data_IF_915144274284
#
_entry.id   IF_915144274284
#
_cell.length_a   1.000
_cell.length_b   1.000
_cell.length_c   1.000
_cell.angle_alpha   90.00
_cell.angle_beta   90.00
_cell.angle_gamma   90.00
#
_symmetry.space_group_name_H-M   'P 1'
#
loop_
_entity.id
_entity.type
_entity.pdbx_description
1 polymer ?
#
# COMPACT_ATOMS: atom_id res chain seq x y z
N UNK A 1 -50.06 69.33 -15.87
CA UNK A 1 -48.89 68.65 -17.11
C UNK A 1 -48.39 67.15 -16.82
N UNK A 2 -48.72 66.37 -17.65
CA UNK A 2 -47.81 65.35 -18.33
C UNK A 2 -48.07 64.13 -17.22
N UNK A 3 -48.38 63.02 -17.06
CA UNK A 3 -47.81 62.18 -18.07
C UNK A 3 -46.81 61.13 -17.84
N UNK A 4 -46.47 60.14 -17.26
CA UNK A 4 -46.30 58.67 -17.99
C UNK A 4 -46.50 57.67 -17.20
N UNK A 5 -47.50 56.48 -17.76
CA UNK A 5 -47.68 55.17 -16.90
C UNK A 5 -46.34 54.47 -17.79
N UNK A 6 -45.74 53.15 -16.79
CA UNK A 6 -44.86 51.96 -17.31
C UNK A 6 -45.64 50.95 -16.47
N UNK A 7 -45.76 50.18 -17.69
CA UNK A 7 -46.92 48.66 -17.52
C UNK A 7 -46.58 47.35 -16.85
N UNK A 8 -47.67 46.75 -15.68
CA UNK A 8 -46.99 45.31 -16.00
C UNK A 8 -46.36 44.67 -17.15
N UNK A 9 -45.01 43.63 -16.97
CA UNK A 9 -44.80 42.75 -17.77
C UNK A 9 -44.64 41.37 -16.68
N UNK A 10 -45.66 40.02 -17.37
CA UNK A 10 -45.72 39.24 -16.59
C UNK A 10 -45.19 38.67 -18.00
N UNK A 11 -44.29 37.25 -17.45
CA UNK A 11 -44.20 36.72 -18.42
C UNK A 11 -45.25 35.16 -19.14
N UNK A 12 -45.34 34.91 -20.51
CA UNK A 12 -46.09 33.63 -20.55
C UNK A 12 -45.55 32.68 -20.44
N UNK A 13 -46.88 31.76 -20.11
CA UNK A 13 -46.48 30.58 -20.29
C UNK A 13 -46.81 29.72 -21.82
N UNK A 14 -45.41 29.35 -21.56
CA UNK A 14 -44.66 28.26 -22.99
C UNK A 14 -45.45 27.20 -23.07
N UNK A 15 -46.36 26.86 -24.30
CA UNK A 15 -47.38 25.93 -24.99
C UNK A 15 -46.73 25.26 -25.96
N UNK A 16 -46.24 23.93 -25.44
CA UNK A 16 -45.95 23.26 -26.53
C UNK A 16 -46.97 22.19 -26.45
N UNK A 17 -48.04 22.22 -27.17
CA UNK A 17 -48.31 21.00 -27.58
C UNK A 17 -47.88 20.65 -28.93
N UNK A 18 -47.33 19.18 -28.95
CA UNK A 18 -46.97 18.45 -30.09
C UNK A 18 -47.83 16.95 -30.02
N UNK A 19 -48.44 16.58 -30.82
CA UNK A 19 -48.77 15.51 -30.59
C UNK A 19 -48.14 14.01 -31.08
N UNK A 20 -48.80 12.70 -30.21
CA UNK A 20 -48.39 11.65 -30.22
C UNK A 20 -48.54 11.30 -31.55
N UNK A 21 -47.65 10.26 -31.99
CA UNK A 21 -48.21 8.84 -33.19
C UNK A 21 -48.67 7.72 -32.31
N UNK A 22 -50.08 7.50 -32.13
CA UNK A 22 -50.43 6.12 -32.32
C UNK A 22 -50.04 5.31 -33.12
N UNK A 23 -49.43 4.20 -32.89
CA UNK A 23 -49.26 2.74 -33.21
C UNK A 23 -50.06 1.89 -32.64
N UNK A 24 -51.04 1.60 -33.06
CA UNK A 24 -52.32 0.68 -33.21
C UNK A 24 -51.42 -1.03 -33.83
N UNK A 25 -51.31 -1.66 -32.53
CA UNK A 25 -51.16 -3.25 -33.54
C UNK A 25 -52.16 -3.80 -32.10
N UNK A 26 -52.94 -4.28 -32.74
CA UNK A 26 -54.12 -5.06 -32.14
C UNK A 26 -54.57 -6.66 -32.39
N UNK A 27 -54.27 -7.51 -31.91
CA UNK A 27 -54.92 -8.82 -31.40
C UNK A 27 -54.17 -9.89 -32.62
N UNK A 28 -54.05 -11.10 -31.86
CA UNK A 28 -54.87 -11.59 -30.83
C UNK A 28 -54.49 -13.37 -30.51
N UNK A 29 -54.76 -14.47 -29.74
CA UNK A 29 -53.59 -14.69 -28.90
C UNK A 29 -54.28 -16.65 -28.67
N UNK A 30 -53.75 -17.24 -27.53
CA UNK A 30 -53.80 -18.58 -27.55
C UNK A 30 -52.11 -19.11 -26.62
N UNK A 31 -51.89 -20.12 -25.93
CA UNK A 31 -52.49 -20.45 -24.87
C UNK A 31 -51.76 -20.74 -23.49
N UNK A 32 -52.16 -20.77 -22.63
CA UNK A 32 -51.76 -21.12 -21.05
C UNK A 32 -51.00 -22.39 -21.02
N UNK A 33 -49.93 -22.68 -20.71
CA UNK A 33 -49.78 -23.66 -19.42
C UNK A 33 -48.91 -23.22 -18.33
N UNK A 34 -49.83 -23.61 -17.11
CA UNK A 34 -49.27 -23.28 -15.67
C UNK A 34 -47.98 -24.48 -15.59
N UNK A 35 -46.89 -24.60 -14.92
CA UNK A 35 -45.99 -25.67 -14.30
C UNK A 35 -45.26 -25.24 -12.99
N UNK A 36 -46.28 -24.92 -12.16
CA UNK A 36 -45.52 -25.38 -11.03
C UNK A 36 -45.01 -26.26 -10.58
N UNK A 37 -43.42 -26.29 -9.95
CA UNK A 37 -42.82 -26.79 -9.64
C UNK A 37 -42.50 -26.65 -8.31
N UNK A 38 -43.53 -27.73 -7.34
CA UNK A 38 -43.38 -27.84 -5.74
C UNK A 38 -42.38 -29.12 -5.68
N UNK A 39 -41.61 -29.25 -4.54
CA UNK A 39 -40.88 -30.33 -4.28
C UNK A 39 -41.30 -30.24 -2.82
N UNK A 40 -42.12 -30.51 -2.45
CA UNK A 40 -42.74 -31.10 -0.91
C UNK A 40 -41.98 -32.12 -0.20
N UNK A 41 -41.89 -31.84 0.72
CA UNK A 41 -40.48 -32.36 1.82
C UNK A 41 -41.51 -34.10 1.73
N UNK A 42 -40.32 -34.91 2.51
CA UNK A 42 -40.90 -36.48 2.13
C UNK A 42 -39.99 -36.73 4.00
N UNK A 43 -40.49 -37.58 4.62
CA UNK A 43 -40.44 -37.80 5.67
C UNK A 43 -39.53 -38.88 6.29
N UNK A 44 -38.81 -38.68 7.51
CA UNK A 44 -38.00 -39.45 8.47
C UNK A 44 -38.87 -41.19 8.51
N UNK A 45 -37.75 -42.10 8.93
CA UNK A 45 -38.48 -42.79 10.88
C UNK A 45 -37.22 -42.34 11.14
N UNK A 46 -37.40 -42.37 12.89
CA UNK A 46 -36.87 -42.46 14.01
C UNK A 46 -36.44 -43.73 13.78
N UNK A 47 -35.20 -44.37 14.44
CA UNK A 47 -34.73 -45.11 15.16
C UNK A 47 -33.94 -44.76 16.50
N UNK A 48 -34.34 -45.36 17.77
CA UNK A 48 -33.97 -45.39 19.01
C UNK A 48 -33.02 -46.29 19.10
N UNK A 49 -32.12 -46.22 19.99
CA UNK A 49 -30.69 -47.05 20.48
C UNK A 49 -30.21 -46.01 21.35
N UNK A 50 -30.66 -45.96 22.67
CA UNK A 50 -29.57 -46.02 23.80
C UNK A 50 -29.22 -47.37 23.75
N UNK A 51 -28.26 -48.03 24.86
CA UNK A 51 -27.17 -47.08 25.53
C UNK A 51 -25.65 -47.42 25.18
N UNK A 52 -24.40 -47.35 25.77
CA UNK A 52 -23.49 -47.90 27.01
C UNK A 52 -22.03 -47.35 26.77
N UNK A 53 -22.00 -46.55 27.78
CA UNK A 53 -20.77 -45.43 28.59
C UNK A 53 -19.77 -46.68 28.55
N UNK A 54 -18.63 -46.26 28.25
CA UNK A 54 -16.96 -46.68 28.31
C UNK A 54 -16.29 -45.00 28.22
N UNK A 55 -15.84 -44.82 29.12
CA UNK A 55 -14.44 -44.56 30.08
C UNK A 55 -13.72 -44.61 28.69
N UNK A 56 -12.86 -43.08 28.35
CA UNK A 56 -11.45 -42.92 28.35
C UNK A 56 -10.83 -43.12 27.42
N UNK A 57 -10.42 -42.89 26.29
CA UNK A 57 -8.71 -42.31 25.92
C UNK A 57 -8.63 -40.99 25.63
N UNK A 58 -8.02 -40.09 26.81
CA UNK A 58 -7.29 -38.64 26.99
C UNK A 58 -6.48 -39.14 25.22
N UNK A 59 -6.71 -38.06 24.48
CA UNK A 59 -5.96 -37.55 22.98
C UNK A 59 -5.68 -36.49 23.31
N UNK A 60 -4.46 -36.30 24.04
CA UNK A 60 -3.83 -34.98 23.79
C UNK A 60 -3.48 -34.47 22.51
N UNK A 61 -4.20 -32.92 22.54
CA UNK A 61 -3.91 -32.28 20.99
C UNK A 61 -1.81 -32.93 20.66
N UNK A 62 -1.56 -33.18 19.69
CA UNK A 62 -0.09 -33.13 19.53
C UNK A 62 0.60 -31.74 19.37
N UNK A 63 0.79 -31.51 20.25
CA UNK A 63 1.93 -30.08 20.34
C UNK A 63 2.25 -29.75 18.56
N UNK A 64 1.83 -28.36 18.39
CA UNK A 64 1.46 -28.01 17.02
C UNK A 64 3.29 -27.23 17.03
N UNK A 65 3.61 -26.77 16.46
CA UNK A 65 5.18 -26.38 15.84
C UNK A 65 4.90 -25.06 16.54
N UNK A 66 5.41 -24.44 18.26
CA UNK A 66 5.60 -23.75 18.78
C UNK A 66 6.58 -22.65 17.97
N UNK A 67 5.60 -21.24 18.29
CA UNK A 67 6.71 -20.13 18.18
C UNK A 67 8.17 -20.18 18.15
N UNK A 68 8.95 -21.06 18.77
CA UNK A 68 10.07 -21.33 19.24
C UNK A 68 10.22 -22.42 17.52
N UNK A 69 9.81 -22.97 17.08
CA UNK A 69 10.13 -24.06 15.72
C UNK A 69 10.23 -22.24 14.54
N UNK A 70 9.10 -21.69 14.10
CA UNK A 70 8.98 -20.72 13.70
C UNK A 70 10.22 -19.39 13.59
N UNK A 71 10.68 -19.53 14.62
CA UNK A 71 11.61 -18.66 15.33
C UNK A 71 13.18 -19.06 14.63
N UNK A 72 13.13 -20.52 15.25
CA UNK A 72 14.22 -21.22 14.24
C UNK A 72 14.44 -21.74 13.65
N UNK A 73 13.53 -22.14 12.46
CA UNK A 73 13.49 -21.58 11.00
C UNK A 73 14.26 -20.21 10.98
N UNK A 74 13.97 -19.36 11.39
CA UNK A 74 14.18 -18.12 10.55
C UNK A 74 15.34 -17.91 11.33
N UNK A 75 16.20 -18.14 12.63
CA UNK A 75 17.31 -18.17 13.25
C UNK A 75 18.22 -19.41 11.94
N UNK A 76 18.12 -20.52 12.11
CA UNK A 76 18.83 -21.39 11.54
C UNK A 76 18.93 -21.01 9.69
N UNK A 77 17.79 -20.31 8.91
CA UNK A 77 18.23 -19.85 7.74
C UNK A 77 18.87 -18.17 7.60
N UNK A 78 19.04 -17.93 9.03
CA UNK A 78 20.01 -17.03 8.52
C UNK A 78 21.45 -17.01 9.49
N UNK A 79 21.16 -17.68 9.58
CA UNK A 79 22.63 -18.26 10.06
C UNK A 79 23.29 -18.98 8.90
N UNK A 80 22.61 -19.80 7.96
CA UNK A 80 22.92 -20.58 6.82
C UNK A 80 23.68 -19.83 5.71
N UNK A 81 23.43 -18.59 5.60
CA UNK A 81 24.05 -17.57 4.86
C UNK A 81 25.37 -17.14 4.76
N UNK A 82 26.69 -17.42 4.78
CA UNK A 82 28.05 -16.77 5.27
C UNK A 82 29.34 -18.07 4.77
N UNK A 83 29.00 -18.51 4.28
CA UNK A 83 30.12 -19.44 3.01
C UNK A 83 31.15 -18.65 2.75
N UNK A 84 32.16 -18.23 3.09
CA UNK A 84 33.33 -17.42 2.54
C UNK A 84 33.75 -17.43 0.58
N UNK A 85 34.03 -16.55 0.23
CA UNK A 85 34.83 -16.36 -0.71
C UNK A 85 35.44 -15.77 -0.57
N UNK A 86 37.51 -15.35 -1.73
CA UNK A 86 38.32 -15.34 -0.99
C UNK A 86 38.78 -13.88 -0.94
N UNK A 87 40.08 -13.94 -0.26
CA UNK A 87 40.70 -12.95 -0.90
C UNK A 87 41.03 -12.37 -2.09
N UNK A 88 41.33 -11.54 -2.73
CA UNK A 88 41.73 -10.98 -4.41
C UNK A 88 42.79 -9.86 -3.33
N UNK A 89 44.07 -9.34 -3.48
CA UNK A 89 44.72 -8.43 -3.88
C UNK A 89 44.40 -7.26 -4.59
N UNK A 90 44.79 -6.55 -4.67
CA UNK A 90 45.19 -5.13 -5.45
C UNK A 90 44.64 -3.66 -5.55
N UNK A 91 46.06 -3.21 -4.85
CA UNK A 91 46.11 -2.06 -5.30
C UNK A 91 45.29 -0.46 -5.23
N UNK A 92 45.82 0.11 -4.15
CA UNK A 92 45.51 1.84 -3.94
C UNK A 92 46.80 2.57 -5.39
N UNK A 93 46.17 3.53 -5.60
CA UNK A 93 47.18 4.50 -6.16
C UNK A 93 46.58 5.83 -5.87
N UNK A 94 47.56 6.25 -4.78
CA UNK A 94 48.36 7.38 -4.16
C UNK A 94 49.81 6.96 -4.56
N UNK A 95 49.81 7.58 -6.06
CA UNK A 95 51.36 7.45 -6.51
C UNK A 95 51.74 9.56 -6.81
N UNK A 96 52.04 10.50 -6.34
CA UNK A 96 52.62 11.65 -6.51
C UNK A 96 53.76 11.55 -5.71
N UNK A 97 54.89 11.42 -5.53
CA UNK A 97 56.30 11.15 -5.02
C UNK A 97 57.35 11.01 -6.19
N UNK A 98 57.94 11.94 -6.97
CA UNK A 98 58.60 11.42 -8.39
C UNK A 98 60.21 11.02 -7.56
N UNK A 99 60.87 9.61 -8.17
CA UNK A 99 61.60 9.62 -8.12
C UNK A 99 62.80 9.28 -9.24
N UNK A 100 63.24 10.38 -10.15
CA UNK A 100 64.59 10.19 -10.73
C UNK A 100 65.23 11.07 -10.64
N UNK A 101 66.93 11.28 -10.58
CA UNK A 101 67.51 10.25 -10.22
C UNK A 101 68.77 10.82 -10.51
N UNK A 102 69.97 10.62 -9.36
CA UNK A 102 71.14 10.64 -9.42
C UNK A 102 71.52 10.88 -10.77
N UNK A 103 71.84 11.58 -11.17
CA UNK A 103 72.99 11.59 -12.57
C UNK A 103 74.32 12.53 -11.89
N UNK A 104 74.98 11.54 -11.44
CA UNK A 104 76.53 11.94 -10.74
C UNK A 104 76.95 13.57 -11.99
N UNK A 105 77.00 14.89 -11.33
CA UNK A 105 77.81 15.47 -12.02
C UNK A 105 79.14 15.43 -11.83
N UNK A 106 79.96 15.03 -13.19
CA UNK A 106 81.38 15.09 -12.88
C UNK A 106 82.36 16.50 -12.12
N UNK A 107 83.25 16.39 -11.47
CA UNK A 107 83.96 17.35 -10.86
C UNK A 107 84.52 18.12 -12.78
N UNK A 108 84.19 18.97 -12.25
CA UNK A 108 84.83 19.76 -13.38
C UNK A 108 85.37 20.35 -12.42
N UNK A 109 87.23 20.80 -11.86
CA UNK A 109 87.67 21.71 -11.45
C UNK A 109 87.28 22.69 -12.24
N UNK A 110 87.77 24.09 -11.73
CA UNK A 110 87.07 25.71 -12.32
C UNK A 110 89.23 25.78 -12.73
N UNK A 111 89.51 25.50 -14.12
CA UNK A 111 90.22 25.88 -14.28
C UNK A 111 90.11 27.22 -14.82
N UNK A 112 90.85 28.53 -14.28
CA UNK A 112 90.82 29.28 -13.58
C UNK A 112 90.95 30.22 -15.27
N UNK A 113 90.39 30.49 -15.89
CA UNK A 113 90.46 31.13 -17.35
C UNK A 113 89.65 32.18 -17.11
N UNK A 114 90.33 33.29 -17.00
CA UNK A 114 90.00 34.38 -16.87
C UNK A 114 89.50 34.44 -18.14
N UNK A 115 88.04 34.53 -18.86
CA UNK A 115 87.99 35.28 -19.70
C UNK A 115 86.36 36.32 -18.89
N UNK A 116 86.78 38.22 -18.87
CA UNK A 116 86.66 38.94 -18.65
C UNK A 116 84.47 38.66 -18.85
N UNK A 117 83.89 38.19 -18.34
CA UNK A 117 82.73 37.99 -18.17
C UNK A 117 82.33 39.52 -18.07
N UNK A 118 81.88 40.20 -18.31
CA UNK A 118 81.38 41.92 -18.89
C UNK A 118 80.25 41.86 -17.69
N UNK A 119 80.45 42.94 -17.10
CA UNK A 119 79.06 43.90 -16.50
C UNK A 119 77.84 43.47 -17.11
N UNK A 120 77.85 43.91 -18.36
CA UNK A 120 76.64 43.53 -19.30
C UNK A 120 76.09 42.45 -19.25
N UNK A 121 77.15 41.23 -20.04
CA UNK A 121 76.63 39.78 -19.73
C UNK A 121 75.92 39.56 -18.36
N UNK A 122 76.45 39.24 -17.30
CA UNK A 122 75.78 39.64 -15.94
C UNK A 122 74.70 40.14 -15.75
N UNK A 123 74.41 41.10 -16.11
CA UNK A 123 73.54 42.25 -16.19
C UNK A 123 72.34 42.00 -16.49
N UNK A 124 72.16 41.58 -17.99
CA UNK A 124 71.56 40.75 -19.20
C UNK A 124 71.19 39.44 -18.60
N UNK A 125 72.09 38.33 -17.94
CA UNK A 125 71.71 37.53 -17.60
C UNK A 125 70.57 37.62 -15.90
N UNK A 126 71.16 38.32 -15.11
CA UNK A 126 70.20 39.48 -14.18
C UNK A 126 68.83 39.14 -14.53
N UNK A 127 68.81 40.35 -15.37
CA UNK A 127 67.45 40.90 -16.33
C UNK A 127 66.44 39.52 -16.64
N UNK A 128 67.22 38.58 -17.61
CA UNK A 128 66.45 37.29 -17.83
C UNK A 128 65.97 36.49 -16.80
N UNK A 129 67.02 36.25 -15.84
CA UNK A 129 66.12 35.12 -14.66
C UNK A 129 65.04 36.39 -13.92
N UNK A 130 65.11 37.61 -13.91
CA UNK A 130 63.76 38.34 -13.55
C UNK A 130 62.66 38.09 -14.30
N UNK A 131 63.00 38.55 -15.93
CA UNK A 131 61.91 38.22 -16.48
C UNK A 131 60.91 36.88 -16.59
N UNK A 132 61.80 35.99 -16.28
CA UNK A 132 61.65 35.08 -16.00
C UNK A 132 60.70 34.25 -15.18
N UNK A 133 61.26 34.65 -14.04
CA UNK A 133 60.64 34.24 -12.88
C UNK A 133 59.17 35.10 -12.45
N UNK A 134 59.12 36.58 -13.13
CA UNK A 134 57.75 37.33 -13.47
C UNK A 134 56.76 36.69 -14.09
N UNK A 135 57.14 36.15 -15.40
CA UNK A 135 56.75 35.39 -16.47
C UNK A 135 55.94 34.12 -15.81
N UNK A 136 57.01 33.34 -15.09
CA UNK A 136 56.50 32.31 -13.90
C UNK A 136 55.16 32.61 -13.18
N UNK A 137 55.74 33.99 -12.20
CA UNK A 137 54.85 34.72 -11.70
C UNK A 137 52.88 34.82 -11.63
N UNK A 138 53.27 35.22 -13.31
CA UNK A 138 51.80 35.51 -13.99
C UNK A 138 51.18 34.26 -14.75
N UNK A 139 51.87 33.44 -14.80
CA UNK A 139 51.39 32.09 -15.41
C UNK A 139 50.50 31.76 -14.03
N UNK A 140 51.22 31.61 -12.45
CA UNK A 140 50.67 31.14 -11.49
C UNK A 140 49.59 31.58 -11.06
N UNK A 141 49.65 33.04 -11.36
CA UNK A 141 48.40 34.34 -10.82
C UNK A 141 47.24 34.08 -12.17
N UNK A 142 47.46 33.46 -13.12
CA UNK A 142 46.40 33.68 -14.16
C UNK A 142 45.79 31.80 -13.92
N UNK A 143 46.21 30.80 -13.43
CA UNK A 143 45.87 29.52 -12.99
C UNK A 143 45.35 29.74 -11.82
N UNK A 144 45.50 30.41 -10.55
CA UNK A 144 44.65 30.84 -9.68
C UNK A 144 43.66 31.55 -9.72
N UNK A 145 43.12 32.23 -11.01
CA UNK A 145 42.38 32.95 -11.86
C UNK A 145 41.05 32.20 -12.06
N UNK A 146 41.96 30.98 -12.92
CA UNK A 146 40.80 30.12 -13.66
C UNK A 146 40.21 29.19 -12.60
N UNK A 147 41.35 28.84 -11.68
CA UNK A 147 40.55 27.85 -10.52
C UNK A 147 39.71 28.32 -9.72
N UNK A 148 39.87 29.69 -9.19
CA UNK A 148 38.93 30.54 -8.50
C UNK A 148 37.39 30.35 -9.46
N UNK A 149 37.58 30.65 -10.58
CA UNK A 149 36.51 30.89 -11.77
C UNK A 149 35.70 29.63 -11.84
N UNK A 150 36.65 28.35 -12.10
CA UNK A 150 36.24 26.97 -12.06
C UNK A 150 35.31 26.86 -10.49
N UNK A 151 35.99 27.04 -9.42
CA UNK A 151 35.06 26.97 -8.64
C UNK A 151 34.38 27.65 -8.13
N UNK A 152 34.01 28.37 -8.69
CA UNK A 152 32.77 29.56 -8.68
C UNK A 152 31.91 29.08 -9.17
N UNK A 153 32.10 28.90 -11.06
CA UNK A 153 31.09 27.98 -11.60
C UNK A 153 30.38 26.77 -11.23
N UNK A 154 31.27 25.97 -10.45
CA UNK A 154 30.75 25.01 -9.73
C UNK A 154 30.02 25.11 -8.49
N UNK A 155 30.46 25.88 -7.45
CA UNK A 155 29.30 26.36 -6.54
C UNK A 155 28.37 27.13 -7.34
N UNK A 156 28.10 27.66 -8.41
CA UNK A 156 26.92 28.26 -8.82
C UNK A 156 25.81 27.20 -9.46
N UNK A 157 26.38 26.11 -9.97
CA UNK A 157 26.04 25.10 -10.69
C UNK A 157 25.25 24.06 -9.87
N UNK A 158 26.25 23.72 -8.84
CA UNK A 158 25.45 23.06 -7.51
C UNK A 158 24.40 23.88 -6.46
N UNK A 159 24.24 25.16 -6.59
CA UNK A 159 23.78 26.08 -6.14
C UNK A 159 21.91 25.88 -7.14
N UNK A 160 21.69 25.91 -8.17
CA UNK A 160 20.96 25.76 -9.11
C UNK A 160 20.42 24.18 -8.80
N UNK A 161 20.86 23.74 -9.09
CA UNK A 161 20.61 21.79 -8.89
C UNK A 161 20.12 21.92 -7.74
N UNK A 162 20.81 22.75 -6.02
CA UNK A 162 20.02 21.74 -4.95
C UNK A 162 19.03 23.24 -5.09
N UNK A 163 18.36 24.31 -5.68
CA UNK A 163 17.44 24.79 -5.24
C UNK A 163 16.25 24.07 -6.52
N UNK A 164 16.62 23.29 -7.98
CA UNK A 164 15.77 22.66 -8.46
C UNK A 164 15.17 21.37 -7.63
N UNK A 165 15.82 20.78 -6.89
CA UNK A 165 15.70 19.93 -5.92
C UNK A 165 15.14 19.89 -4.74
N UNK A 166 15.51 21.14 -4.52
CA UNK A 166 14.36 21.27 -2.83
C UNK A 166 13.38 21.61 -3.53
N UNK A 167 12.83 22.76 -4.93
CA UNK A 167 11.93 22.88 -5.65
C UNK A 167 10.90 22.06 -5.57
N UNK A 168 11.25 20.66 -6.22
CA UNK A 168 10.79 19.41 -6.74
C UNK A 168 10.26 18.84 -5.53
N UNK A 169 11.13 18.29 -4.36
CA UNK A 169 10.53 18.34 -2.95
C UNK A 169 8.96 19.49 -2.54
N UNK A 170 9.84 20.09 -2.28
CA UNK A 170 8.40 21.05 -1.64
C UNK A 170 7.21 20.74 -3.02
N UNK A 171 7.28 20.74 -4.07
CA UNK A 171 6.02 20.06 -4.90
C UNK A 171 5.44 18.95 -4.74
N UNK A 172 6.43 17.92 -4.55
CA UNK A 172 5.71 16.62 -3.79
C UNK A 172 4.95 16.94 -2.32
N UNK A 173 5.47 17.62 -1.34
CA UNK A 173 5.01 17.98 -0.13
C UNK A 173 3.76 18.46 -0.76
N UNK A 174 3.68 19.35 -1.16
CA UNK A 174 2.46 20.50 -1.34
C UNK A 174 1.38 19.22 -2.27
N UNK A 175 1.55 18.57 -3.02
CA UNK A 175 0.81 17.89 -3.82
C UNK A 175 0.57 16.78 -2.88
N UNK A 176 1.00 16.36 -1.66
CA UNK A 176 0.49 15.32 -0.74
C UNK A 176 -0.63 16.12 0.57
N UNK A 177 0.11 17.44 0.68
CA UNK A 177 -0.82 17.98 1.38
C UNK A 177 -2.02 18.51 1.32
N UNK A 178 -2.16 19.06 -0.02
CA UNK A 178 -3.32 18.82 -1.35
C UNK A 178 -4.31 17.93 -1.33
N UNK A 179 -3.94 16.78 -1.54
CA UNK A 179 -4.42 15.23 -1.64
C UNK A 179 -5.13 14.98 0.25
N UNK A 180 -3.91 15.37 0.97
CA UNK A 180 -4.71 15.12 2.34
C UNK A 180 -5.57 15.95 2.99
N UNK A 181 -5.44 17.46 2.29
CA UNK A 181 -6.37 18.36 2.82
C UNK A 181 -7.91 18.37 2.26
N UNK A 182 -8.15 17.45 0.69
CA UNK A 182 -8.90 16.97 -0.30
C UNK A 182 -9.49 15.97 0.59
N UNK A 183 -8.92 14.65 1.19
CA UNK A 183 -9.60 13.86 1.76
C UNK A 183 -10.16 14.58 3.22
N UNK A 184 -9.51 15.11 3.56
CA UNK A 184 -10.63 15.82 4.89
C UNK A 184 -11.34 16.42 4.53
N UNK A 185 -11.58 17.71 3.85
CA UNK A 185 -12.54 18.11 3.01
C UNK A 185 -13.48 17.22 2.88
N UNK A 186 -13.26 16.19 2.13
CA UNK A 186 -14.63 14.75 1.91
C UNK A 186 -15.08 14.85 3.31
N UNK A 187 -14.40 13.64 4.16
CA UNK A 187 -14.72 13.75 5.53
C UNK A 187 -15.46 14.67 5.91
N UNK A 188 -14.88 15.72 5.79
CA UNK A 188 -16.01 16.91 7.06
C UNK A 188 -17.29 16.95 5.98
N UNK A 189 -16.76 17.28 4.94
CA UNK A 189 -18.30 17.59 3.92
C UNK A 189 -19.27 16.55 4.27
N UNK A 190 -18.92 15.13 4.12
CA UNK A 190 -20.20 13.94 4.66
C UNK A 190 -20.32 13.94 5.79
N UNK A 191 -19.25 14.51 6.73
CA UNK A 191 -20.01 14.24 8.01
C UNK A 191 -21.07 15.15 8.27
N UNK A 192 -21.30 16.61 7.41
CA UNK A 192 -22.12 17.67 7.31
C UNK A 192 -23.37 17.38 6.81
N UNK A 193 -23.01 16.75 5.89
CA UNK A 193 -24.40 15.66 5.19
C UNK A 193 -24.84 14.59 6.10
N UNK A 194 -25.47 14.94 7.06
CA UNK A 194 -26.47 14.16 7.84
C UNK A 194 -26.13 12.92 7.21
N UNK A 195 -25.75 11.95 7.88
CA UNK A 195 -25.93 10.02 8.34
C UNK A 195 -26.97 9.44 7.18
N UNK A 196 -27.80 10.02 5.90
CA UNK A 196 -28.37 9.37 4.84
C UNK A 196 -28.42 9.55 3.90
N UNK A 197 -27.58 10.03 3.12
CA UNK A 197 -26.84 10.24 1.87
C UNK A 197 -26.07 8.78 1.75
N UNK A 198 -26.24 8.38 0.37
CA UNK A 198 -25.76 7.41 -0.23
C UNK A 198 -24.24 7.33 0.18
N UNK A 199 -23.41 8.15 -0.12
CA UNK A 199 -21.59 9.16 0.10
C UNK A 199 -21.85 8.67 1.64
N UNK A 200 -22.40 9.85 2.28
CA UNK A 200 -22.69 9.55 3.78
C UNK A 200 -22.93 8.04 4.56
N UNK A 201 -23.38 7.10 3.38
CA UNK A 201 -23.48 5.85 3.62
C UNK A 201 -22.05 5.39 3.96
N UNK A 202 -21.20 5.58 3.04
CA UNK A 202 -20.37 4.77 2.69
C UNK A 202 -18.58 5.34 3.39
N UNK A 203 -18.79 6.45 3.41
CA UNK A 203 -17.64 6.83 3.97
C UNK A 203 -17.72 6.68 5.96
N UNK A 204 -18.68 6.36 6.75
CA UNK A 204 -18.80 6.40 8.25
C UNK A 204 -18.81 5.05 8.01
N UNK A 205 -18.97 3.93 6.90
CA UNK A 205 -18.47 2.89 7.02
C UNK A 205 -17.40 2.58 6.94
N UNK A 206 -16.54 3.11 6.39
CA UNK A 206 -15.19 3.29 5.99
C UNK A 206 -14.30 3.60 7.73
N UNK A 207 -14.91 4.37 7.99
CA UNK A 207 -14.41 5.27 9.46
C UNK A 207 -14.89 4.25 10.33
N UNK A 208 -15.76 3.92 10.39
CA UNK A 208 -15.90 2.68 11.78
C UNK A 208 -15.39 1.27 11.52
N UNK A 209 -14.87 1.00 10.28
CA UNK A 209 -14.25 -0.57 10.49
C UNK A 209 -13.09 -0.21 9.83
N UNK A 210 -12.43 1.07 9.82
CA UNK A 210 -10.99 1.35 9.40
C UNK A 210 -9.89 0.16 10.42
N UNK A 211 -9.80 0.02 11.41
CA UNK A 211 -9.16 -0.86 12.16
C UNK A 211 -9.63 -2.55 12.69
N UNK A 212 -10.84 -2.19 11.39
CA UNK A 212 -11.66 -3.93 12.25
C UNK A 212 -12.64 -3.42 12.52
N UNK A 213 -13.41 -4.48 13.45
CA UNK A 213 -14.12 -4.87 14.69
C UNK A 213 -13.79 -4.75 15.77
N UNK A 214 -14.19 -3.05 16.60
CA UNK A 214 -13.46 -2.88 17.65
C UNK A 214 -14.31 -3.79 18.71
N UNK A 215 -13.66 -4.31 19.34
CA UNK A 215 -13.96 -4.85 21.09
C UNK A 215 -14.61 -3.73 21.81
N UNK A 216 -16.02 -4.53 22.12
CA UNK A 216 -16.61 -3.94 22.84
C UNK A 216 -15.85 -3.74 24.14
N UNK A 217 -15.61 -3.25 25.40
CA UNK A 217 -15.69 -3.55 27.09
C UNK A 217 -16.54 -4.13 27.48
N UNK A 218 -17.02 -5.17 26.79
CA UNK A 218 -17.85 -5.79 28.07
C UNK A 218 -17.59 -7.29 28.20
N UNK A 219 -17.20 -7.43 29.60
CA UNK A 219 -16.39 -8.06 29.56
C UNK A 219 -17.46 -9.40 30.47
N UNK A 220 -17.96 -10.27 29.09
CA UNK A 220 -18.61 -11.32 29.67
C UNK A 220 -17.42 -12.53 29.49
N UNK A 221 -17.01 -13.05 30.92
CA UNK A 221 -15.67 -14.46 30.81
C UNK A 221 -16.49 -15.16 30.92
N UNK A 222 -16.70 -16.26 29.96
CA UNK A 222 -17.07 -17.57 30.04
C UNK A 222 -16.08 -18.11 30.39
N UNK A 223 -16.37 -19.20 31.57
CA UNK A 223 -15.74 -19.81 32.03
C UNK A 223 -15.56 -20.91 31.31
N UNK A 224 -14.03 -21.37 30.99
CA UNK A 224 -13.80 -22.21 30.21
C UNK A 224 -13.54 -22.37 28.77
N UNK A 225 -12.34 -21.98 28.27
CA UNK A 225 -11.93 -22.45 27.09
C UNK A 225 -10.72 -20.70 26.63
N UNK A 226 -9.35 -20.87 26.24
CA UNK A 226 -8.55 -20.25 26.23
C UNK A 226 -8.81 -19.17 24.84
N UNK A 227 -10.06 -18.86 24.33
CA UNK A 227 -10.31 -18.52 23.08
C UNK A 227 -10.67 -16.54 23.75
N UNK A 228 -9.99 -15.82 23.70
CA UNK A 228 -10.56 -14.27 23.90
C UNK A 228 -11.47 -13.98 22.38
N UNK A 229 -13.09 -14.35 22.57
CA UNK A 229 -13.56 -13.62 21.17
C UNK A 229 -13.81 -12.22 21.32
N UNK A 230 -13.55 -11.23 20.35
CA UNK A 230 -13.77 -9.96 20.50
C UNK A 230 -15.78 -9.93 20.37
N UNK A 231 -15.86 -9.42 21.33
CA UNK A 231 -17.51 -8.73 21.69
C UNK A 231 -17.47 -7.74 20.55
N UNK A 232 -18.23 -7.95 19.83
CA UNK A 232 -18.50 -6.65 18.69
C UNK A 232 -19.13 -5.38 19.13
N UNK A 233 -18.39 -4.16 19.04
CA UNK A 233 -18.98 -2.94 19.16
C UNK A 233 -20.08 -2.74 18.73
N UNK A 234 -21.34 -2.21 19.93
CA UNK A 234 -22.38 -1.77 19.83
C UNK A 234 -22.67 -0.83 18.44
N UNK A 235 -22.22 0.25 18.71
CA UNK A 235 -21.52 1.01 17.67
C UNK A 235 -21.59 0.68 16.41
N UNK A 236 -20.55 -0.33 16.12
CA UNK A 236 -20.49 -0.43 14.91
C UNK A 236 -21.95 -1.63 14.09
N UNK A 237 -22.42 -2.44 15.38
CA UNK A 237 -23.68 -2.99 14.96
C UNK A 237 -24.88 -1.98 14.85
N UNK A 238 -25.20 -1.46 15.48
CA UNK A 238 -26.13 -0.32 15.66
C UNK A 238 -26.02 0.34 14.01
N UNK A 239 -25.03 0.53 13.63
CA UNK A 239 -24.68 1.45 11.98
C UNK A 239 -25.08 0.31 11.13
N UNK A 240 -24.36 -0.84 11.34
CA UNK A 240 -24.95 -1.60 10.22
C UNK A 240 -26.30 -2.44 9.93
N UNK A 241 -26.90 -2.04 11.44
CA UNK A 241 -28.83 -2.42 11.65
C UNK A 241 -29.13 -1.11 10.93
N UNK A 242 -28.76 -0.18 10.76
CA UNK A 242 -29.51 0.97 10.05
C UNK A 242 -28.90 1.53 8.85
N UNK A 243 -27.70 1.08 8.59
CA UNK A 243 -27.39 1.53 7.28
C UNK A 243 -28.02 0.75 6.33
N UNK A 244 -27.98 -0.99 6.66
CA UNK A 244 -27.66 -1.86 5.37
C UNK A 244 -29.63 -2.57 5.29
N UNK A 245 -29.49 -2.80 4.46
CA UNK A 245 -30.85 -3.74 4.20
C UNK A 245 -30.67 -4.98 5.39
N UNK A 246 -31.76 -5.54 5.86
CA UNK A 246 -32.02 -6.54 6.66
C UNK A 246 -31.04 -8.05 5.69
N UNK A 247 -31.36 -7.99 4.31
CA UNK A 247 -30.80 -9.27 4.13
C UNK A 247 -29.85 -8.71 3.07
N UNK A 248 -28.97 -7.71 3.25
CA UNK A 248 -27.34 -7.15 2.47
C UNK A 248 -27.11 -8.18 1.82
N UNK A 249 -26.29 -8.11 0.68
CA UNK A 249 -25.87 -9.07 -0.03
C UNK A 249 -24.17 -8.49 0.60
N UNK A 250 -23.21 -9.80 1.19
CA UNK A 250 -22.23 -9.58 1.56
C UNK A 250 -20.65 -10.60 0.92
N UNK A 251 -19.61 -10.49 0.63
CA UNK A 251 -18.85 -11.20 0.09
C UNK A 251 -19.02 -12.51 -0.01
N UNK A 252 -19.56 -13.14 1.42
CA UNK A 252 -19.63 -14.68 1.70
C UNK A 252 -21.11 -15.29 1.61
N UNK A 253 -21.81 -14.40 2.05
CA UNK A 253 -23.26 -14.29 2.84
C UNK A 253 -23.91 -12.92 2.99
N UNK A 254 -25.75 -13.68 3.07
CA UNK A 254 -26.19 -12.33 3.37
C UNK A 254 -26.82 -11.95 4.99
N UNK A 255 -26.80 -10.63 5.06
CA UNK A 255 -27.24 -9.43 6.28
C UNK A 255 -26.10 -9.61 6.99
N UNK A 256 -26.81 -8.43 8.25
CA UNK A 256 -25.98 -7.67 9.15
C UNK A 256 -25.00 -8.87 10.10
N UNK A 257 -25.50 -9.97 10.45
CA UNK A 257 -24.64 -10.70 11.41
C UNK A 257 -23.67 -11.39 10.14
N UNK A 258 -24.10 -12.07 8.80
CA UNK A 258 -22.70 -12.37 8.26
C UNK A 258 -21.54 -11.23 8.22
N UNK A 259 -21.84 -10.12 7.67
CA UNK A 259 -21.00 -9.11 7.48
C UNK A 259 -20.32 -8.79 8.71
N UNK A 260 -20.78 -8.99 10.14
CA UNK A 260 -20.16 -8.89 11.31
C UNK A 260 -19.16 -10.09 11.50
N UNK A 261 -19.39 -11.21 10.96
CA UNK A 261 -18.86 -12.70 11.44
C UNK A 261 -17.48 -12.83 10.30
N UNK A 262 -17.90 -11.30 8.72
CA UNK A 262 -16.90 -11.47 7.72
C UNK A 262 -15.55 -10.15 8.80
N UNK A 263 -15.75 -9.52 9.23
CA UNK A 263 -15.32 -8.43 10.15
C UNK A 263 -14.81 -8.87 10.75
N UNK A 264 -15.15 -10.05 11.87
CA UNK A 264 -14.17 -11.00 13.11
C UNK A 264 -13.18 -11.53 12.59
N UNK A 265 -13.25 -12.10 10.94
CA UNK A 265 -12.57 -12.92 10.39
C UNK A 265 -11.41 -12.09 10.40
N UNK A 266 -11.33 -10.94 9.45
CA UNK A 266 -10.66 -10.25 8.92
C UNK A 266 -9.57 -9.50 10.33
N UNK A 267 -10.59 -9.02 11.56
CA UNK A 267 -9.97 -8.58 12.76
C UNK A 267 -9.44 -9.76 13.65
N UNK A 268 -9.39 -10.93 13.64
CA UNK A 268 -8.14 -11.77 14.11
C UNK A 268 -7.40 -11.99 13.44
N UNK A 269 -7.18 -12.15 11.63
CA UNK A 269 -6.25 -12.33 11.12
C UNK A 269 -5.62 -10.97 11.10
N UNK A 270 -5.59 -10.02 11.08
CA UNK A 270 -5.05 -9.00 10.60
C UNK A 270 -5.67 -7.76 12.21
N UNK A 271 -4.78 -8.13 13.46
CA UNK A 271 -5.04 -7.44 14.28
C UNK A 271 -4.44 -5.42 14.28
N UNK A 272 -3.73 -5.71 13.42
CA UNK A 272 -3.01 -3.72 13.27
C UNK A 272 -3.54 -3.46 11.78
N UNK A 273 -4.71 -3.95 11.40
CA UNK A 273 -5.39 -3.47 10.23
C UNK A 273 -5.61 -2.18 9.89
N UNK A 274 -5.25 -1.10 9.36
CA UNK A 274 -5.37 -0.19 9.17
C UNK A 274 -6.23 0.22 7.26
N UNK A 275 -7.51 0.57 6.90
CA UNK A 275 -7.64 0.67 5.81
C UNK A 275 -8.32 2.25 5.71
N UNK A 276 -7.42 2.77 4.74
CA UNK A 276 -7.74 4.36 4.49
C UNK A 276 -8.85 4.49 3.67
N UNK A 277 -9.94 5.09 3.06
CA UNK A 277 -10.74 5.78 2.38
C UNK A 277 -9.96 6.59 1.63
N UNK A 278 -9.52 6.24 0.01
CA UNK A 278 -8.85 7.63 -1.09
C UNK A 278 -9.50 7.95 -1.59
N UNK A 279 -10.78 7.19 -2.14
CA UNK A 279 -11.73 8.07 -2.82
C UNK A 279 -13.35 7.27 -2.84
N UNK A 280 -14.38 8.14 -3.17
CA UNK A 280 -15.65 7.11 -3.79
C UNK A 280 -15.58 8.40 -5.68
N UNK A 281 -15.92 6.96 -5.83
CA UNK A 281 -16.36 7.12 -7.10
C UNK A 281 -17.60 6.60 -7.32
N UNK A 282 -18.44 7.34 -8.50
CA UNK A 282 -20.05 6.92 -8.92
C UNK A 282 -19.26 5.72 -9.68
N UNK A 283 -20.24 4.15 -9.29
CA UNK A 283 -20.50 3.35 -10.31
C UNK A 283 -21.44 2.79 -10.85
N UNK A 284 -21.35 2.03 -12.41
CA UNK A 284 -22.57 1.60 -12.81
C UNK A 284 -24.02 1.62 -11.98
N UNK A 285 -25.07 1.61 -12.60
CA UNK A 285 -26.74 2.36 -11.69
C UNK A 285 -26.61 3.45 -10.53
N UNK A 286 -27.05 2.80 -9.54
CA UNK A 286 -26.61 3.08 -7.90
C UNK A 286 -25.83 3.02 -7.31
N UNK A 287 -24.66 2.29 -8.09
CA UNK A 287 -23.79 1.84 -7.45
C UNK A 287 -22.24 2.78 -6.81
N UNK A 288 -22.17 2.61 -5.47
CA UNK A 288 -20.73 3.61 -5.31
C UNK A 288 -19.73 2.41 -5.43
N UNK A 289 -18.16 3.46 -5.93
CA UNK A 289 -17.02 2.46 -5.97
C UNK A 289 -16.40 3.00 -4.96
N UNK A 290 -15.85 2.70 -3.92
CA UNK A 290 -15.03 2.59 -3.03
C UNK A 290 -13.50 2.59 -3.32
N UNK A 291 -12.49 3.53 -3.39
CA UNK A 291 -10.86 2.83 -3.59
C UNK A 291 -10.18 3.24 -2.62
N UNK A 292 -9.74 2.01 -1.48
CA UNK A 292 -9.03 2.25 -0.12
C UNK A 292 -7.69 1.61 0.03
N UNK A 293 -6.92 2.26 0.40
CA UNK A 293 -5.58 1.36 0.87
C UNK A 293 -5.58 0.60 1.96
N UNK A 294 -5.25 -0.33 2.29
CA UNK A 294 -5.32 -1.55 3.44
C UNK A 294 -3.39 -1.41 3.61
N UNK A 295 -3.14 -1.37 4.95
CA UNK A 295 -1.97 -1.61 5.33
C UNK A 295 -2.02 -2.86 6.51
N UNK A 296 -1.43 -4.07 6.54
CA UNK A 296 -1.54 -4.93 8.07
C UNK A 296 -0.80 -5.72 8.35
N UNK A 297 -0.10 -6.78 8.93
CA UNK A 297 1.21 -7.22 9.32
C UNK A 297 0.61 -8.79 9.16
N UNK A 298 1.28 -9.50 8.59
CA UNK A 298 1.10 -11.26 8.30
C UNK A 298 1.80 -11.74 10.21
N UNK A 299 0.58 -11.87 10.87
CA UNK A 299 0.63 -12.51 11.95
C UNK A 299 0.51 -14.09 12.16
N UNK A 300 0.88 -14.71 13.26
CA UNK A 300 0.55 -16.13 13.28
C UNK A 300 -0.53 -16.30 12.93
N UNK A 301 -1.72 -15.58 13.81
CA UNK A 301 -3.34 -15.96 13.37
C UNK A 301 -3.25 -15.66 11.73
N UNK A 302 -2.89 -14.77 11.53
CA UNK A 302 -3.16 -14.48 9.77
C UNK A 302 -2.39 -16.31 9.01
N UNK A 303 -1.27 -16.59 8.94
CA UNK A 303 -0.46 -18.09 8.60
C UNK A 303 -1.54 -18.60 8.98
N UNK A 304 -2.03 -19.11 10.48
CA UNK A 304 -2.79 -20.23 10.86
C UNK A 304 -4.30 -20.12 10.24
N UNK A 305 -4.91 -19.15 10.44
CA UNK A 305 -6.08 -19.02 9.48
C UNK A 305 -6.60 -18.81 8.11
N UNK A 306 -5.45 -17.82 7.38
CA UNK A 306 -5.25 -17.92 5.75
C UNK A 306 -4.79 -19.12 5.24
N UNK A 307 -3.38 -19.21 5.38
CA UNK A 307 -2.90 -20.12 5.39
C UNK A 307 -2.33 -21.34 5.80
N UNK A 308 -3.13 -22.45 6.51
CA UNK A 308 -2.63 -23.16 7.22
C UNK A 308 -2.14 -24.25 6.80
N UNK A 309 -1.87 -24.53 6.07
CA UNK A 309 -1.27 -25.59 5.08
C UNK A 309 0.35 -24.98 4.92
N UNK A 310 0.88 -23.55 5.18
CA UNK A 310 2.07 -22.90 5.18
C UNK A 310 3.30 -23.61 6.96
N UNK A 311 1.50 -23.28 7.41
CA UNK A 311 2.11 -24.02 9.05
C UNK A 311 2.44 -25.42 9.47
N UNK A 312 1.36 -26.20 8.69
CA UNK A 312 1.20 -27.64 9.20
C UNK A 312 2.05 -28.31 7.40
N UNK A 313 2.87 -27.56 6.84
CA UNK A 313 3.01 -28.49 5.31
C UNK A 313 4.79 -29.17 5.73
N UNK A 314 5.39 -29.54 4.92
CA UNK A 314 6.37 -29.90 5.00
C UNK A 314 7.96 -28.49 4.85
N UNK A 315 9.01 -28.95 4.90
CA UNK A 315 10.04 -27.59 5.51
C UNK A 315 9.73 -26.43 4.59
N UNK A 316 9.62 -26.79 2.95
CA UNK A 316 9.47 -25.65 2.14
C UNK A 316 8.39 -24.45 2.51
N UNK A 317 7.40 -25.10 3.10
CA UNK A 317 6.15 -24.21 3.43
C UNK A 317 6.39 -23.70 4.69
N UNK A 318 6.85 -24.38 5.81
CA UNK A 318 7.46 -23.63 7.05
C UNK A 318 8.72 -22.54 6.50
N UNK A 319 9.34 -23.01 6.02
CA UNK A 319 10.15 -21.13 5.23
C UNK A 319 9.38 -20.11 4.69
N UNK A 320 8.59 -20.41 3.43
CA UNK A 320 7.89 -19.83 3.15
C UNK A 320 6.98 -18.99 4.20
N UNK A 321 6.47 -19.45 5.33
CA UNK A 321 5.77 -19.24 6.30
C UNK A 321 6.81 -18.31 7.17
N UNK A 322 7.54 -19.00 7.84
CA UNK A 322 8.85 -17.91 7.89
C UNK A 322 8.88 -16.89 7.23
N UNK A 323 9.34 -16.90 6.11
CA UNK A 323 9.75 -15.83 5.56
C UNK A 323 8.44 -14.42 5.29
N UNK A 324 6.83 -14.90 5.46
CA UNK A 324 5.89 -14.16 5.46
C UNK A 324 5.28 -13.61 6.64
N UNK A 325 5.78 -14.74 7.91
CA UNK A 325 5.84 -13.43 9.10
C UNK A 325 6.34 -12.44 9.77
N UNK A 326 5.40 -11.52 10.08
CA UNK A 326 5.81 -10.13 10.50
C UNK A 326 6.17 -9.70 9.37
N UNK A 327 5.91 -9.76 8.57
CA UNK A 327 5.80 -8.71 7.13
C UNK A 327 4.72 -7.80 7.05
N UNK A 328 4.92 -6.53 6.85
CA UNK A 328 3.72 -5.65 6.24
C UNK A 328 3.56 -5.41 5.00
N UNK A 329 2.26 -5.88 4.82
CA UNK A 329 1.45 -5.76 3.50
C UNK A 329 0.59 -4.37 3.39
N UNK A 330 0.98 -3.42 1.81
CA UNK A 330 0.34 -2.67 1.81
C UNK A 330 -0.41 -3.10 0.68
N UNK A 331 -2.16 -2.97 0.48
CA UNK A 331 -3.06 -3.43 -0.21
C UNK A 331 -3.79 -2.38 -1.14
N UNK A 332 -4.07 -2.55 -2.40
CA UNK A 332 -5.00 -1.41 -2.60
C UNK A 332 -6.30 -2.51 -2.64
N UNK A 333 -7.74 -1.62 -1.86
CA UNK A 333 -8.57 -2.02 -1.77
C UNK A 333 -9.48 -1.53 -2.78
N UNK A 334 -10.68 -2.05 -3.68
CA UNK A 334 -11.78 -1.68 -4.15
C UNK A 334 -13.54 -2.16 -3.82
N UNK A 335 -14.22 -1.46 -3.05
CA UNK A 335 -15.19 -2.00 -2.55
C UNK A 335 -16.44 -1.41 -3.47
N UNK A 336 -17.25 -2.26 -3.90
CA UNK A 336 -18.80 -2.02 -4.40
C UNK A 336 -19.46 -2.02 -3.97
N UNK A 337 -20.62 -1.02 -3.15
CA UNK A 337 -21.63 -0.49 -2.53
C UNK A 337 -22.56 -0.39 -3.24
N UNK A 338 -24.05 -1.46 -3.29
CA UNK A 338 -24.93 -1.04 -4.05
C UNK A 338 -26.19 -0.11 -2.89
N UNK A 339 -26.73 0.86 -3.41
CA UNK A 339 -27.35 1.67 -2.58
C UNK A 339 -28.72 1.46 -2.89
N UNK A 340 -30.06 0.75 -2.41
CA UNK A 340 -31.44 1.11 -2.80
C UNK A 340 -32.31 2.14 -2.05
N UNK A 341 -32.70 3.72 -3.21
CA UNK A 341 -32.75 4.80 -3.12
C UNK A 341 -33.75 4.85 -2.35
N UNK A 342 -34.86 3.71 -2.44
CA UNK A 342 -36.63 3.71 -1.84
C UNK A 342 -36.34 3.31 -0.45
N UNK A 343 -35.38 2.07 -0.08
CA UNK A 343 -35.10 1.88 1.39
C UNK A 343 -34.21 2.95 1.91
N UNK A 344 -33.72 3.65 1.29
CA UNK A 344 -32.24 4.51 2.02
C UNK A 344 -31.17 3.53 2.38
N UNK A 345 -31.15 2.88 2.11
CA UNK A 345 -29.51 1.45 2.89
C UNK A 345 -28.90 1.14 1.32
N UNK A 346 -27.94 0.60 2.17
CA UNK A 346 -26.84 -0.37 1.13
C UNK A 346 -27.48 -1.95 1.07
N UNK A 347 -28.00 -2.17 0.10
CA UNK A 347 -28.29 -3.52 -0.09
C UNK A 347 -27.18 -4.59 -0.50
N UNK A 348 -26.12 -3.90 -1.47
CA UNK A 348 -24.79 -4.79 -1.15
C UNK A 348 -23.53 -4.37 -0.82
N UNK A 349 -22.40 -5.24 -0.39
CA UNK A 349 -21.51 -4.62 -0.58
C UNK A 349 -20.38 -5.83 -0.79
N UNK A 350 -19.51 -5.65 -1.80
CA UNK A 350 -18.54 -6.58 -2.35
C UNK A 350 -16.82 -5.67 -2.21
N UNK A 351 -16.19 -6.45 -1.90
CA UNK A 351 -14.73 -5.90 -1.32
C UNK A 351 -14.14 -7.04 -2.07
N UNK A 352 -12.99 -6.04 -2.73
CA UNK A 352 -11.72 -7.32 -3.40
C UNK A 352 -10.43 -5.98 -2.87
N UNK A 353 -9.61 -6.41 -2.39
CA UNK A 353 -8.40 -5.70 -2.26
C UNK A 353 -7.20 -7.37 -2.73
N UNK A 354 -5.97 -6.20 -3.63
CA UNK A 354 -5.20 -6.88 -4.23
C UNK A 354 -4.07 -7.32 -3.10
N UNK A 355 -3.48 -8.66 -2.85
CA UNK A 355 -2.47 -9.31 -2.27
C UNK A 355 -1.54 -9.94 -3.04
N UNK A 356 -2.09 -10.33 -4.06
CA UNK A 356 -1.37 -10.75 -5.13
C UNK A 356 -0.02 -10.06 -5.21
N UNK A 357 -0.03 -8.80 -5.71
CA UNK A 357 1.16 -7.60 -5.98
C UNK A 357 2.25 -7.45 -4.67
N UNK A 358 1.52 -7.32 -3.50
CA UNK A 358 2.56 -7.56 -2.34
C UNK A 358 3.06 -8.63 -2.29
N UNK A 359 2.61 -9.60 -2.00
CA UNK A 359 3.20 -11.14 -2.36
C UNK A 359 4.25 -11.05 -3.16
N UNK A 360 3.85 -10.54 -4.73
CA UNK A 360 4.86 -11.09 -5.43
C UNK A 360 5.88 -10.11 -5.22
N UNK A 361 6.04 -9.12 -4.70
CA UNK A 361 7.66 -8.15 -4.46
C UNK A 361 7.82 -8.80 -2.72
N UNK A 362 7.55 -9.40 -2.19
CA UNK A 362 7.76 -9.84 -1.02
C UNK A 362 8.56 -11.32 -1.25
N UNK A 363 8.23 -11.98 -1.78
CA UNK A 363 8.32 -13.52 -2.79
C UNK A 363 9.22 -13.64 -3.27
N UNK A 364 9.59 -12.34 -3.88
CA UNK A 364 10.31 -12.33 -5.61
C UNK A 364 9.99 -13.03 -6.60
N UNK A 365 9.45 -13.91 -6.86
CA UNK A 365 8.99 -14.87 -7.71
C UNK A 365 7.30 -15.69 -6.99
N UNK A 366 6.74 -15.89 -9.38
CA UNK A 366 5.55 -16.43 -8.67
C UNK A 366 5.34 -17.65 -8.47
N UNK A 367 6.33 -18.54 -8.81
CA UNK A 367 5.90 -20.07 -8.32
C UNK A 367 5.45 -20.30 -6.31
N UNK A 368 6.63 -19.67 -5.55
CA UNK A 368 6.10 -19.07 -4.11
C UNK A 368 4.86 -18.59 -3.90
N UNK A 369 4.52 -17.41 -4.58
CA UNK A 369 3.04 -16.95 -4.38
C UNK A 369 2.49 -18.23 -4.74
N UNK A 370 2.31 -18.69 -5.99
CA UNK A 370 1.82 -19.71 -6.47
C UNK A 370 1.40 -21.01 -5.58
N UNK A 371 2.47 -20.95 -4.61
CA UNK A 371 2.31 -22.11 -3.49
C UNK A 371 1.64 -21.43 -2.14
N UNK A 372 1.71 -20.44 -1.85
CA UNK A 372 1.21 -19.78 -0.97
C UNK A 372 -0.66 -19.57 -0.82
N UNK A 373 -0.82 -19.58 -2.25
CA UNK A 373 -2.20 -19.12 -2.59
C UNK A 373 -2.81 -20.75 -3.76
N UNK A 374 -1.95 -22.06 -2.91
CA UNK A 374 -2.68 -23.36 -3.44
C UNK A 374 -4.04 -23.54 -2.63
N UNK A 375 -4.40 -24.56 -3.78
CA UNK A 375 -6.27 -25.06 -2.97
C UNK A 375 -6.23 -25.12 -1.71
N UNK A 376 -5.46 -25.67 -0.76
CA UNK A 376 -5.53 -25.10 0.41
C UNK A 376 -5.81 -24.11 1.33
N UNK A 377 -5.50 -22.85 1.12
CA UNK A 377 -5.17 -21.83 1.20
C UNK A 377 -6.52 -20.96 1.77
N UNK A 378 -6.92 -20.37 2.46
CA UNK A 378 -8.29 -20.01 3.29
C UNK A 378 -8.57 -18.79 2.53
N UNK A 379 -7.25 -17.81 2.59
CA UNK A 379 -7.63 -16.57 1.57
C UNK A 379 -7.02 -16.46 0.35
N UNK A 380 -7.81 -15.93 -0.68
CA UNK A 380 -7.73 -15.70 -2.02
C UNK A 380 -6.46 -14.46 -2.22
N UNK A 381 -5.96 -14.57 -3.90
CA UNK A 381 -5.40 -12.93 -4.32
C UNK A 381 -6.07 -12.07 -3.88
N UNK A 382 -7.35 -11.92 -4.13
CA UNK A 382 -8.26 -10.43 -3.83
C UNK A 382 -8.65 -10.26 -2.42
N UNK A 383 -7.92 -11.10 -1.41
CA UNK A 383 -8.19 -11.00 0.13
C UNK A 383 -9.42 -11.05 0.52
N UNK A 384 -9.88 -12.61 0.32
CA UNK A 384 -11.38 -12.92 0.61
C UNK A 384 -11.17 -14.32 0.90
N UNK A 385 -12.07 -14.17 1.93
CA UNK A 385 -11.59 -15.52 2.80
C UNK A 385 -13.06 -16.70 1.94
N UNK A 386 -12.11 -18.00 1.57
CA UNK A 386 -12.95 -19.19 0.77
C UNK A 386 -13.27 -19.91 1.75
N UNK A 387 -14.85 -20.28 2.36
CA UNK A 387 -15.52 -21.46 2.63
C UNK A 387 -15.22 -22.72 2.01
N UNK A 388 -14.15 -23.37 2.87
CA UNK A 388 -13.60 -24.99 2.65
C UNK A 388 -14.71 -25.92 3.05
#
# INVERSE_FOLDING_TARGET
MRGVTEHLVSPPPLTHSFASPSVRTTLSPRNSTTTSFNLSASNLPLSKGEIDAHTDTDQAFPGHPSLEALLMVRSKLLDGGNVAAPMAYVENPSQATRLAGHKRLPSLAWCVGSAAVTEEDRAQAAAQVEETSARSQDAIDIELRRERNRAHQARYKMKQLNKMASLEDSVQVLKKEIQDLNIQRQVISFRASASHTRWGVTAEYFRLFRNGLKASLEMERPSTSEIVVPVVSQVQRDFLQTAMAPDVVGVIDYGVEALLHNWKLITLCTPDIDIQLVRLEDGPGDSIVAITKGSYTITEDTLRFAFPHLVNGNEVDAWLASRLFGQRLVTTGCTKILWDEEAGRVASIQYTADILMPMLQLLGNLEDVSRVFSSSARLNTESRFVLS
#
